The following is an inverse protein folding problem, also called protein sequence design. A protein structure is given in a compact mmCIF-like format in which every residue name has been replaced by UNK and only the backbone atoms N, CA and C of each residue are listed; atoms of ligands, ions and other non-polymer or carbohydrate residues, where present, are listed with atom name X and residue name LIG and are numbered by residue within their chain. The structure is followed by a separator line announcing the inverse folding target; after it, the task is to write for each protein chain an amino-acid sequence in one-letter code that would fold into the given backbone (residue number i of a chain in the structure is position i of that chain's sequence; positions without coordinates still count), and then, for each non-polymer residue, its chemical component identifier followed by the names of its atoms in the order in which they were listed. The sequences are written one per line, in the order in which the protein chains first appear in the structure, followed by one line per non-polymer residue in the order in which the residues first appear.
data_IF_403791063069
#
_entry.id   IF_403791063069
#
_cell.length_a   1.000
_cell.length_b   1.000
_cell.length_c   1.000
_cell.angle_alpha   90.00
_cell.angle_beta   90.00
_cell.angle_gamma   90.00
#
_symmetry.space_group_name_H-M   'P 1'
#
loop_
_entity.id
_entity.type
_entity.pdbx_description
1 polymer ?
#
# COMPACT_ATOMS: atom_id res chain seq x y z
N UNK A 1 -8.73 5.72 25.01
CA UNK A 1 -8.66 5.59 23.19
C UNK A 1 -9.45 6.52 22.23
N UNK A 2 -8.56 6.51 21.07
CA UNK A 2 -9.45 7.31 20.02
C UNK A 2 -9.10 6.59 18.48
N UNK A 3 -9.99 7.05 17.70
CA UNK A 3 -10.20 6.33 16.47
C UNK A 3 -10.69 7.31 15.45
N UNK A 4 -10.05 7.48 14.21
CA UNK A 4 -10.77 7.73 12.72
C UNK A 4 -11.42 6.84 11.87
N UNK A 5 -12.58 6.86 11.35
CA UNK A 5 -13.14 6.06 10.93
C UNK A 5 -12.92 6.71 9.34
N UNK A 6 -12.63 5.90 8.60
CA UNK A 6 -12.52 6.35 6.59
C UNK A 6 -13.32 5.10 6.19
N UNK A 7 -14.60 5.32 6.00
CA UNK A 7 -15.94 4.73 5.38
C UNK A 7 -16.20 5.35 4.10
N UNK A 8 -15.35 4.62 2.86
CA UNK A 8 -15.23 5.28 1.72
C UNK A 8 -17.13 5.29 1.38
N UNK A 9 -17.64 4.04 1.45
CA UNK A 9 -18.83 3.52 0.87
C UNK A 9 -19.75 4.44 1.85
N UNK A 10 -19.92 4.84 2.86
CA UNK A 10 -20.44 5.42 3.99
C UNK A 10 -20.27 7.18 4.09
N UNK A 11 -20.34 8.36 3.44
CA UNK A 11 -20.20 9.26 2.95
C UNK A 11 -20.32 10.04 4.32
N UNK A 12 -21.73 9.90 4.98
CA UNK A 12 -21.94 10.69 6.19
C UNK A 12 -20.88 10.34 7.52
N UNK A 13 -20.49 8.99 7.23
CA UNK A 13 -20.19 8.56 8.54
C UNK A 13 -18.33 8.15 8.08
N UNK A 14 -17.66 8.96 7.30
CA UNK A 14 -16.34 9.31 6.37
C UNK A 14 -15.68 10.27 7.50
N UNK A 15 -14.57 10.33 7.31
CA UNK A 15 -13.76 10.55 8.86
C UNK A 15 -14.21 10.85 9.86
N UNK A 16 -15.02 10.34 10.52
CA UNK A 16 -15.62 10.46 11.81
C UNK A 16 -14.68 10.30 12.77
N UNK A 17 -14.67 10.98 13.77
CA UNK A 17 -13.69 10.96 14.68
C UNK A 17 -13.98 10.22 16.06
N UNK A 18 -14.11 9.12 16.62
CA UNK A 18 -14.32 8.66 17.65
C UNK A 18 -13.79 8.40 18.87
N UNK A 19 -14.33 9.45 20.44
CA UNK A 19 -13.11 9.52 21.26
C UNK A 19 -13.41 8.86 22.85
N UNK A 20 -12.95 8.14 23.12
CA UNK A 20 -13.50 6.91 24.03
C UNK A 20 -12.98 7.54 25.38
N UNK A 21 -13.51 7.98 26.25
CA UNK A 21 -13.43 8.64 27.43
C UNK A 21 -14.24 8.19 28.77
N UNK A 22 -13.90 8.88 30.25
CA UNK A 22 -14.82 8.31 31.22
C UNK A 22 -15.48 7.33 31.62
N UNK A 23 -14.22 6.10 31.41
CA UNK A 23 -14.61 4.63 31.64
C UNK A 23 -15.55 4.04 30.87
N UNK A 24 -16.54 4.71 29.98
CA UNK A 24 -17.68 3.70 29.33
C UNK A 24 -18.57 4.91 28.49
N UNK A 25 -17.79 6.11 28.08
CA UNK A 25 -18.32 6.75 27.23
C UNK A 25 -17.86 7.11 25.93
N UNK A 26 -18.25 7.04 25.30
CA UNK A 26 -17.97 7.53 23.10
C UNK A 26 -18.57 8.54 23.12
N UNK A 27 -18.07 9.60 22.03
CA UNK A 27 -17.91 10.73 21.66
C UNK A 27 -17.93 10.75 20.34
N UNK A 28 -18.97 10.83 19.36
CA UNK A 28 -18.44 11.06 17.88
C UNK A 28 -18.80 12.39 17.18
N UNK A 29 -17.60 12.44 16.50
CA UNK A 29 -17.72 13.99 15.78
C UNK A 29 -17.46 13.62 14.25
N UNK A 30 -18.14 14.63 13.09
CA UNK A 30 -18.27 14.12 11.79
C UNK A 30 -18.09 15.80 11.71
N UNK A 31 -17.28 16.30 10.53
CA UNK A 31 -17.02 17.29 10.04
C UNK A 31 -16.51 18.38 11.15
N UNK A 32 -16.32 17.93 12.06
CA UNK A 32 -15.94 18.40 13.26
C UNK A 32 -16.51 19.04 14.71
N UNK A 33 -17.83 18.67 13.90
CA UNK A 33 -19.09 19.34 14.63
C UNK A 33 -19.38 17.39 15.75
N UNK A 34 -19.59 17.84 17.26
CA UNK A 34 -20.82 16.91 18.03
C UNK A 34 -21.68 16.02 17.59
N UNK A 35 -22.00 15.19 16.64
CA UNK A 35 -22.84 13.95 16.29
C UNK A 35 -23.90 13.97 17.04
N UNK A 36 -25.24 14.90 17.04
CA UNK A 36 -27.09 14.21 17.87
C UNK A 36 -26.52 13.36 18.03
N UNK A 37 -27.21 13.42 19.73
CA UNK A 37 -27.56 11.86 20.31
C UNK A 37 -26.10 11.49 21.17
N UNK A 38 -24.65 12.17 20.55
CA UNK A 38 -24.01 11.85 21.74
C UNK A 38 -23.22 12.40 22.67
N UNK A 39 -22.70 12.62 24.26
CA UNK A 39 -21.46 10.71 24.19
C UNK A 39 -22.81 10.45 24.78
N UNK A 40 -22.63 8.89 24.13
CA UNK A 40 -23.68 7.41 24.58
C UNK A 40 -22.98 6.55 25.13
N UNK A 41 -23.11 5.55 26.09
CA UNK A 41 -22.39 4.20 26.53
C UNK A 41 -21.68 3.59 25.50
N UNK A 42 -20.77 3.15 25.37
CA UNK A 42 -20.21 2.29 24.51
C UNK A 42 -20.47 1.20 24.60
N UNK A 43 -21.23 0.18 25.43
CA UNK A 43 -21.90 -0.71 25.22
C UNK A 43 -23.20 -0.63 24.16
N UNK A 44 -23.80 0.79 24.32
CA UNK A 44 -25.01 0.90 23.81
C UNK A 44 -24.60 1.12 22.58
N UNK A 45 -23.45 2.09 21.82
CA UNK A 45 -23.01 1.85 20.57
C UNK A 45 -22.51 1.11 19.73
N UNK A 46 -21.48 0.41 20.70
CA UNK A 46 -21.02 -1.23 19.99
C UNK A 46 -20.82 -1.88 20.93
N UNK A 47 -22.32 -2.87 20.63
CA UNK A 47 -22.20 -3.87 21.55
C UNK A 47 -21.09 -5.27 21.71
N UNK A 48 -21.07 -5.68 22.91
CA UNK A 48 -20.32 -6.52 23.26
C UNK A 48 -18.63 -6.06 23.34
N UNK A 49 -18.46 -4.32 23.25
CA UNK A 49 -17.23 -4.17 23.94
C UNK A 49 -17.53 -3.62 24.96
N UNK A 50 -16.54 -3.41 26.03
CA UNK A 50 -16.20 -3.09 27.69
C UNK A 50 -16.15 -1.44 27.21
N UNK A 51 -16.57 -1.19 28.68
CA UNK A 51 -15.68 0.17 29.08
C UNK A 51 -14.01 0.29 29.24
N UNK A 52 -14.06 1.27 29.33
CA UNK A 52 -12.53 1.78 29.52
C UNK A 52 -11.68 0.95 28.77
N UNK A 53 -11.31 1.19 27.54
CA UNK A 53 -10.83 0.96 26.43
C UNK A 53 -9.41 1.37 26.52
N UNK A 54 -8.21 0.81 26.34
CA UNK A 54 -6.84 1.52 26.67
C UNK A 54 -6.49 1.83 24.93
N UNK A 55 -6.76 0.87 24.10
CA UNK A 55 -6.65 1.55 22.52
C UNK A 55 -7.79 1.08 21.84
N UNK A 56 -7.58 1.69 20.68
CA UNK A 56 -8.10 1.40 19.58
C UNK A 56 -7.94 1.73 17.84
N UNK A 57 -8.03 1.12 17.05
CA UNK A 57 -7.45 1.05 15.66
C UNK A 57 -8.34 0.78 14.57
N UNK A 58 -8.25 1.34 13.63
CA UNK A 58 -9.31 1.02 12.74
C UNK A 58 -8.89 -0.36 11.69
N UNK A 59 -9.67 -0.92 11.09
CA UNK A 59 -9.24 -1.64 9.90
C UNK A 59 -9.98 -1.99 9.10
N UNK A 60 -9.21 -1.69 7.84
CA UNK A 60 -10.19 -1.64 6.44
C UNK A 60 -10.16 -2.83 5.86
N UNK A 61 -11.16 -3.16 4.94
CA UNK A 61 -12.07 -4.30 4.37
C UNK A 61 -10.62 -5.10 3.40
N UNK A 62 -9.79 -4.03 2.76
CA UNK A 62 -8.20 -4.74 2.26
C UNK A 62 -7.38 -5.32 3.24
N UNK A 63 -7.43 -5.07 4.73
CA UNK A 63 -7.03 -5.60 5.65
C UNK A 63 -7.45 -6.63 6.40
N UNK A 64 -8.77 -6.71 6.48
CA UNK A 64 -9.02 -7.30 7.40
C UNK A 64 -10.23 -8.11 7.21
N UNK A 65 -10.38 -7.98 5.99
CA UNK A 65 -11.61 -8.80 4.95
C UNK A 65 -13.22 -8.13 5.31
N UNK A 66 -12.99 -7.13 5.78
CA UNK A 66 -14.13 -6.49 6.37
C UNK A 66 -14.02 -5.16 7.29
N UNK A 67 -15.02 -4.33 6.92
CA UNK A 67 -14.78 -2.88 7.49
C UNK A 67 -14.77 -3.24 9.43
N UNK A 68 -13.81 -3.18 9.86
CA UNK A 68 -13.58 -3.86 11.53
C UNK A 68 -12.77 -2.93 12.36
N UNK A 69 -13.18 -2.74 13.81
CA UNK A 69 -12.77 -2.02 14.53
C UNK A 69 -11.87 -2.88 15.58
N UNK A 70 -10.58 -2.60 15.94
CA UNK A 70 -9.93 -3.14 17.08
C UNK A 70 -9.80 -2.50 18.16
N UNK A 71 -10.57 -3.19 19.38
CA UNK A 71 -10.53 -2.66 20.25
C UNK A 71 -9.69 -2.93 21.83
N UNK A 72 -8.65 -2.31 22.35
CA UNK A 72 -7.91 -3.45 22.90
C UNK A 72 -8.25 -3.04 24.78
N UNK A 73 -8.11 -3.67 25.39
CA UNK A 73 -8.31 -3.89 26.93
C UNK A 73 -7.16 -4.84 27.74
N UNK A 74 -6.49 -4.39 28.53
CA UNK A 74 -5.42 -5.47 28.71
C UNK A 74 -5.13 -6.10 27.79
N UNK A 75 -5.00 -7.90 27.84
CA UNK A 75 -4.41 -8.36 27.03
C UNK A 75 -5.64 -8.88 26.23
N UNK A 76 -6.90 -8.34 26.27
CA UNK A 76 -7.74 -8.84 25.18
C UNK A 76 -8.26 -7.72 23.90
N UNK A 77 -8.26 -8.24 22.88
CA UNK A 77 -8.92 -7.27 21.72
C UNK A 77 -10.27 -8.08 21.09
N UNK A 78 -11.08 -6.81 20.90
CA UNK A 78 -12.35 -7.13 20.90
C UNK A 78 -12.43 -6.45 18.90
N UNK A 79 -13.11 -7.43 18.10
CA UNK A 79 -12.93 -6.87 16.58
C UNK A 79 -14.68 -6.82 16.49
N UNK A 80 -14.43 -5.38 16.47
CA UNK A 80 -16.30 -4.89 16.51
C UNK A 80 -16.24 -4.69 14.49
N UNK A 81 -17.03 -5.35 14.10
CA UNK A 81 -17.60 -5.81 12.72
C UNK A 81 -18.20 -4.21 12.54
N UNK A 82 -18.30 -3.44 11.91
CA UNK A 82 -19.11 -2.53 11.62
C UNK A 82 -20.50 -2.73 10.58
N UNK A 83 -20.54 -3.53 9.35
CA UNK A 83 -21.64 -4.19 9.24
C UNK A 83 -22.45 -4.81 10.21
N UNK A 84 -21.98 -5.66 10.50
CA UNK A 84 -22.64 -6.77 11.52
C UNK A 84 -23.25 -6.66 12.74
N UNK A 85 -22.07 -5.98 12.62
CA UNK A 85 -22.94 -4.95 14.50
C UNK A 85 -22.47 -5.97 15.52
N UNK A 86 -21.86 -6.94 15.29
CA UNK A 86 -20.94 -8.07 15.77
C UNK A 86 -19.60 -8.29 16.15
N UNK A 87 -19.48 -8.05 17.66
CA UNK A 87 -17.78 -7.94 18.60
C UNK A 87 -17.61 -9.61 18.48
N UNK A 88 -16.39 -10.08 18.02
CA UNK A 88 -15.27 -11.14 18.21
C UNK A 88 -14.56 -10.57 18.99
N UNK A 89 -14.24 -11.67 20.30
CA UNK A 89 -12.90 -11.66 21.38
C UNK A 89 -12.11 -12.83 21.07
N UNK A 90 -10.82 -11.80 20.83
CA UNK A 90 -9.23 -12.45 20.17
C UNK A 90 -8.48 -12.08 21.60
N UNK A 91 -7.44 -13.24 21.32
CA UNK A 91 -6.00 -12.99 22.33
C UNK A 91 -5.15 -13.05 21.98
N UNK A 92 -3.77 -12.14 21.85
CA UNK A 92 -2.80 -12.23 21.27
C UNK A 92 -1.69 -12.13 21.85
N UNK A 93 -0.93 -13.12 22.63
CA UNK A 93 -0.02 -13.51 23.33
C UNK A 93 1.41 -12.67 23.47
N UNK A 94 1.64 -12.63 21.72
CA UNK A 94 2.50 -12.06 21.27
C UNK A 94 2.63 -10.10 21.29
N UNK A 95 1.29 -9.64 21.47
CA UNK A 95 1.60 -8.15 21.18
C UNK A 95 1.42 -7.41 22.63
N UNK A 96 0.95 -8.78 24.05
CA UNK A 96 0.67 -7.77 25.19
C UNK A 96 -0.18 -6.73 25.10
N UNK A 97 -0.37 -5.70 26.17
CA UNK A 97 -1.59 -4.69 26.24
C UNK A 97 -1.10 -3.45 25.55
N UNK A 98 -1.67 -2.71 24.91
CA UNK A 98 -1.51 -1.60 24.11
C UNK A 98 -2.07 -0.34 24.87
N UNK A 99 -1.17 0.70 25.13
CA UNK A 99 -1.64 1.74 25.97
C UNK A 99 -2.30 3.04 24.62
N UNK A 100 -1.57 2.88 23.38
CA UNK A 100 -2.73 3.15 22.34
C UNK A 100 -2.44 2.41 21.02
N UNK A 101 -3.21 2.88 20.07
CA UNK A 101 -2.86 1.89 18.94
C UNK A 101 -3.27 2.83 17.41
N UNK A 102 -2.37 2.42 16.58
CA UNK A 102 -2.63 3.28 15.15
C UNK A 102 -2.13 2.70 14.01
N UNK A 103 -3.22 3.34 12.68
CA UNK A 103 -2.56 2.87 11.90
C UNK A 103 -2.40 3.69 10.81
N UNK A 104 -0.99 3.51 10.56
CA UNK A 104 -0.16 4.37 9.58
C UNK A 104 0.59 3.51 8.63
N UNK A 105 0.22 4.06 7.06
CA UNK A 105 0.28 3.46 6.04
C UNK A 105 -0.12 2.05 5.68
N UNK A 106 -1.55 1.04 6.38
CA UNK A 106 -1.56 0.21 6.23
C UNK A 106 -0.54 -0.43 7.03
N UNK A 107 0.27 -0.44 7.73
CA UNK A 107 1.09 -0.98 9.30
C UNK A 107 0.01 -0.51 10.64
N UNK A 108 -0.07 -1.77 11.16
CA UNK A 108 -0.63 -1.40 12.48
C UNK A 108 0.56 -1.87 14.04
N UNK A 109 0.36 -0.31 14.80
CA UNK A 109 0.70 -0.46 15.60
C UNK A 109 0.66 -0.30 16.91
N UNK A 110 1.11 -1.16 18.16
CA UNK A 110 0.94 -1.01 18.94
C UNK A 110 1.36 -0.56 20.07
N UNK A 111 0.93 0.42 21.37
CA UNK A 111 1.99 1.25 21.52
C UNK A 111 1.92 0.96 22.78
N UNK A 112 3.43 0.89 23.81
CA UNK A 112 2.90 0.57 25.03
C UNK A 112 4.24 1.57 25.80
N UNK A 113 3.54 3.47 25.96
CA UNK A 113 4.44 3.69 26.34
C UNK A 113 5.11 4.79 25.37
N UNK A 114 6.36 4.80 25.64
CA UNK A 114 7.43 5.05 24.56
C UNK A 114 7.80 4.16 23.64
N UNK A 115 7.20 3.28 23.58
CA UNK A 115 7.55 1.86 22.26
C UNK A 115 6.81 1.52 21.48
N UNK A 116 6.92 1.01 20.86
CA UNK A 116 5.93 0.37 19.75
C UNK A 116 6.26 -0.90 19.27
N UNK A 117 5.23 -1.53 18.80
CA UNK A 117 5.13 -2.83 17.77
C UNK A 117 4.78 -2.69 16.71
N UNK A 118 4.69 -3.57 15.26
CA UNK A 118 4.32 -3.35 14.52
C UNK A 118 3.93 -4.77 14.51
N UNK A 119 2.13 -4.98 14.32
CA UNK A 119 1.37 -5.97 14.22
C UNK A 119 0.64 -6.91 12.64
N UNK A 120 0.42 -7.92 12.51
CA UNK A 120 -0.46 -8.22 11.92
C UNK A 120 -2.26 -8.30 12.54
N UNK A 121 -3.30 -7.19 12.12
CA UNK A 121 -4.36 -7.00 12.11
C UNK A 121 -4.90 -8.23 12.26
N UNK A 122 -4.50 -9.37 11.96
CA UNK A 122 -5.58 -10.73 11.77
C UNK A 122 -5.20 -11.86 12.77
N UNK A 123 -4.03 -12.05 12.74
CA UNK A 123 -2.98 -12.70 13.35
C UNK A 123 -2.98 -12.11 15.18
N UNK A 124 -2.58 -11.04 15.05
CA UNK A 124 -1.50 -10.77 15.78
C UNK A 124 -0.01 -10.81 16.06
N UNK A 125 0.31 -11.56 14.80
CA UNK A 125 1.61 -11.65 15.15
C UNK A 125 2.26 -10.63 14.89
N UNK A 126 3.68 -10.47 15.85
CA UNK A 126 4.47 -9.62 15.87
C UNK A 126 6.13 -9.53 15.09
N UNK A 127 6.41 -9.30 14.05
CA UNK A 127 7.67 -9.62 13.29
C UNK A 127 9.01 -9.05 14.58
N UNK A 128 9.88 -10.19 14.10
CA UNK A 128 11.29 -9.99 14.53
C UNK A 128 11.54 -8.27 14.75
N UNK A 129 12.79 -7.94 15.75
CA UNK A 129 12.86 -6.53 15.74
C UNK A 129 12.30 -5.65 16.41
N UNK A 130 10.95 -5.76 17.13
CA UNK A 130 10.20 -5.12 17.93
C UNK A 130 10.81 -5.54 19.55
N UNK A 131 10.12 -4.94 20.06
CA UNK A 131 9.98 -3.25 20.31
C UNK A 131 10.65 -2.00 19.66
N UNK A 132 10.14 -1.15 19.60
CA UNK A 132 11.16 0.34 18.99
C UNK A 132 10.73 1.35 19.64
N UNK A 133 11.63 2.60 19.74
CA UNK A 133 11.25 3.69 20.46
C UNK A 133 10.52 4.42 19.53
N UNK A 134 9.43 5.15 20.06
CA UNK A 134 8.51 6.04 19.02
C UNK A 134 9.38 7.38 18.89
N UNK A 135 10.55 7.76 19.65
CA UNK A 135 10.99 9.20 19.47
C UNK A 135 12.12 8.82 18.30
N UNK A 136 12.50 7.55 18.20
CA UNK A 136 13.63 7.38 16.85
C UNK A 136 12.58 7.33 14.99
N UNK A 137 11.52 7.32 15.61
CA UNK A 137 10.21 7.04 14.33
C UNK A 137 9.76 7.96 14.04
N UNK A 138 8.44 7.77 15.11
CA UNK A 138 7.28 9.04 14.66
C UNK A 138 7.64 10.23 15.27
N UNK A 139 7.95 10.79 16.01
CA UNK A 139 8.55 11.73 17.10
C UNK A 139 9.55 12.62 16.81
N UNK A 140 9.84 13.19 15.72
CA UNK A 140 11.41 14.00 15.91
C UNK A 140 11.93 14.78 17.11
N UNK A 141 13.15 13.69 17.56
CA UNK A 141 13.24 14.11 18.59
C UNK A 141 15.07 14.54 18.47
N UNK A 142 15.60 15.70 19.24
CA UNK A 142 16.86 15.97 18.90
C UNK A 142 17.53 14.64 19.51
N UNK A 143 18.99 15.10 18.88
CA UNK A 143 20.17 13.66 19.00
C UNK A 143 19.37 12.02 18.81
N UNK A 144 18.14 11.78 18.28
CA UNK A 144 17.37 10.50 17.97
C UNK A 144 16.91 10.90 16.98
N UNK A 145 16.98 9.06 16.39
CA UNK A 145 16.15 9.11 14.83
C UNK A 145 16.53 7.27 14.33
N UNK A 146 16.65 7.30 13.53
CA UNK A 146 16.27 6.07 12.75
C UNK A 146 17.26 6.42 11.24
N UNK A 147 18.35 6.44 10.53
CA UNK A 147 19.22 6.02 9.72
C UNK A 147 20.25 6.62 9.88
N UNK A 148 21.39 6.95 8.88
CA UNK A 148 22.73 7.26 8.83
C UNK A 148 22.39 9.05 9.54
N UNK A 149 22.95 9.49 10.72
CA UNK A 149 23.42 11.04 10.77
C UNK A 149 21.89 11.90 11.66
N UNK A 150 21.49 10.87 12.53
CA UNK A 150 20.44 11.33 13.32
C UNK A 150 18.78 12.51 12.55
N UNK A 151 18.99 11.91 11.39
CA UNK A 151 17.75 12.60 10.68
C UNK A 151 17.06 11.40 9.92
N UNK A 152 15.46 11.37 10.43
CA UNK A 152 14.57 10.16 9.82
C UNK A 152 14.21 9.88 8.34
N UNK A 153 15.04 10.65 7.93
CA UNK A 153 14.88 10.27 6.61
C UNK A 153 16.44 11.34 5.55
N UNK A 154 17.46 10.27 5.33
CA UNK A 154 18.55 11.16 4.49
C UNK A 154 17.81 10.90 3.27
N UNK A 155 18.87 11.66 2.05
CA UNK A 155 18.53 12.17 1.02
C UNK A 155 17.78 10.59 -0.24
N UNK A 156 18.00 9.66 -0.08
CA UNK A 156 16.86 8.66 -0.46
C UNK A 156 15.62 8.48 0.08
N UNK A 157 15.16 9.28 1.19
CA UNK A 157 13.98 9.41 1.63
C UNK A 157 13.45 10.83 1.30
N UNK A 158 14.03 11.64 0.54
CA UNK A 158 13.54 13.12 0.31
C UNK A 158 12.81 13.03 -0.96
N UNK A 159 11.70 13.07 -1.14
CA UNK A 159 10.57 12.84 -2.17
C UNK A 159 10.61 14.04 -3.17
N UNK A 160 11.29 15.02 -2.84
CA UNK A 160 11.94 16.07 -3.31
C UNK A 160 13.20 16.16 -4.15
N UNK A 161 14.02 15.46 -4.35
CA UNK A 161 15.15 15.40 -4.48
C UNK A 161 15.58 15.05 -5.70
N UNK A 162 14.19 15.57 -6.39
CA UNK A 162 14.43 15.11 -8.05
C UNK A 162 14.97 14.04 -8.70
N UNK A 163 15.53 12.77 -7.76
CA UNK A 163 16.02 11.51 -8.12
C UNK A 163 15.01 10.60 -9.02
N UNK A 164 15.06 10.05 -9.97
CA UNK A 164 14.25 8.77 -10.52
C UNK A 164 13.66 7.85 -9.59
N UNK A 165 12.14 7.33 -9.60
CA UNK A 165 11.37 6.26 -9.06
C UNK A 165 11.99 4.93 -10.13
N UNK A 166 12.21 4.01 -9.48
CA UNK A 166 12.19 2.84 -10.30
C UNK A 166 11.45 1.98 -10.56
N UNK A 167 10.50 2.47 -9.73
CA UNK A 167 8.86 1.45 -10.06
C UNK A 167 7.77 2.00 -9.41
N UNK A 168 6.88 2.47 -9.89
CA UNK A 168 5.37 3.17 -9.95
C UNK A 168 4.19 1.71 -9.93
N UNK A 169 3.42 1.50 -8.70
CA UNK A 169 2.28 0.65 -8.78
C UNK A 169 1.35 0.60 -8.65
N UNK A 170 -0.06 1.01 -9.18
CA UNK A 170 -1.30 0.96 -8.93
C UNK A 170 -1.78 -0.15 -8.57
N UNK A 171 -2.61 -0.14 -7.29
CA UNK A 171 -3.60 -1.50 -7.01
C UNK A 171 -5.42 -1.21 -7.09
N UNK A 172 -6.05 -2.17 -7.28
CA UNK A 172 -7.03 -1.88 -7.42
C UNK A 172 -8.10 -1.48 -6.50
N UNK A 173 -7.33 -1.01 -5.30
CA UNK A 173 -8.12 0.07 -4.45
C UNK A 173 -7.49 1.38 -5.00
N UNK A 174 -6.55 1.76 -6.15
CA UNK A 174 -6.48 3.22 -6.07
C UNK A 174 -5.17 3.41 -5.26
N UNK A 175 -4.97 2.63 -4.69
CA UNK A 175 -3.40 3.10 -3.59
C UNK A 175 -2.41 2.77 -5.04
N UNK A 176 -1.61 4.21 -4.68
CA UNK A 176 -0.08 4.24 -5.77
C UNK A 176 1.25 3.81 -4.49
N UNK A 177 1.80 3.26 -5.20
CA UNK A 177 3.04 2.92 -4.29
C UNK A 177 4.26 3.13 -5.40
N UNK A 178 5.19 4.03 -5.27
CA UNK A 178 6.44 4.65 -5.73
C UNK A 178 7.93 3.99 -5.26
N UNK A 179 8.95 3.21 -5.97
CA UNK A 179 9.81 2.80 -5.21
C UNK A 179 10.47 3.28 -5.38
N UNK A 180 11.89 3.77 -4.71
CA UNK A 180 13.19 3.97 -4.80
C UNK A 180 14.24 3.27 -3.56
N UNK A 181 15.29 2.70 -4.34
CA UNK A 181 16.24 1.99 -3.69
C UNK A 181 16.95 3.01 -2.85
N UNK A 182 18.03 2.43 -1.92
CA UNK A 182 19.20 2.80 -1.73
C UNK A 182 20.57 2.63 -2.58
N UNK A 183 21.16 3.87 -3.41
CA UNK A 183 22.24 2.92 -4.23
C UNK A 183 23.69 3.73 -3.49
N UNK A 184 24.32 3.13 -3.64
CA UNK A 184 25.64 3.30 -3.54
C UNK A 184 26.24 3.82 -4.42
N UNK A 185 26.88 5.58 -4.80
CA UNK A 185 27.49 5.52 -5.86
C UNK A 185 29.20 4.44 -6.40
N UNK A 186 28.53 3.77 -7.21
CA UNK A 186 29.48 3.08 -8.28
C UNK A 186 28.89 2.51 -9.35
N UNK A 187 29.05 3.48 -10.48
CA UNK A 187 29.44 3.30 -11.68
C UNK A 187 28.34 2.76 -13.07
N UNK A 188 28.34 3.55 -13.99
CA UNK A 188 26.98 3.21 -14.52
C UNK A 188 26.64 1.75 -15.46
N UNK A 189 25.92 1.09 -15.49
CA UNK A 189 25.46 -0.14 -15.98
C UNK A 189 24.42 -0.58 -15.58
N UNK A 190 23.14 -1.75 -16.39
CA UNK A 190 21.97 -1.48 -15.75
C UNK A 190 21.26 -2.18 -14.80
N UNK A 191 20.14 -0.76 -14.50
CA UNK A 191 19.06 -1.18 -13.17
C UNK A 191 18.33 -2.63 -13.51
N UNK A 192 18.16 -2.72 -11.56
CA UNK A 192 17.03 -3.49 -11.37
C UNK A 192 17.07 -3.65 -9.77
N UNK A 193 16.14 -3.15 -9.56
CA UNK A 193 15.51 -3.35 -8.18
C UNK A 193 14.40 -2.67 -7.49
N UNK A 194 13.15 -3.62 -7.54
CA UNK A 194 12.26 -3.54 -5.96
C UNK A 194 11.23 -4.24 -6.37
N UNK A 195 10.60 -5.35 -4.92
CA UNK A 195 9.49 -5.98 -4.92
C UNK A 195 7.77 -5.42 -5.01
N UNK A 196 7.02 -6.20 -5.63
CA UNK A 196 5.51 -5.70 -6.45
C UNK A 196 4.50 -6.60 -5.31
N UNK A 197 3.60 -5.99 -5.48
CA UNK A 197 2.32 -6.38 -4.25
C UNK A 197 1.13 -6.43 -5.02
N UNK A 198 0.39 -7.31 -5.13
CA UNK A 198 -0.97 -7.13 -6.14
C UNK A 198 -2.69 -7.75 -5.59
N UNK A 199 -3.67 -7.36 -6.00
CA UNK A 199 -4.76 -7.69 -5.03
C UNK A 199 -5.30 -8.74 -6.00
N UNK A 200 -6.57 -10.06 -5.95
CA UNK A 200 -6.62 -10.48 -6.73
C UNK A 200 -8.07 -10.65 -6.09
N UNK A 201 -9.48 -10.01 -7.30
CA UNK A 201 -10.63 -10.08 -7.40
C UNK A 201 -11.00 -11.06 -8.30
N UNK A 202 -11.41 -12.12 -8.08
CA UNK A 202 -12.18 -12.99 -9.50
C UNK A 202 -11.30 -13.06 -10.95
N UNK A 203 -11.09 -14.26 -11.16
CA UNK A 203 -10.13 -15.64 -12.19
C UNK A 203 -9.10 -14.61 -12.57
N UNK A 204 -8.02 -15.89 -13.49
CA UNK A 204 -6.91 -17.04 -12.90
C UNK A 204 -5.91 -15.70 -12.30
N UNK A 205 -4.72 -16.58 -11.82
CA UNK A 205 -3.60 -16.05 -10.81
C UNK A 205 -3.14 -15.16 -12.23
N UNK A 206 -2.80 -13.97 -11.29
CA UNK A 206 -2.41 -12.99 -13.19
C UNK A 206 -0.98 -12.79 -12.80
N UNK A 207 0.26 -12.91 -13.65
CA UNK A 207 1.59 -12.96 -13.31
C UNK A 207 2.13 -11.51 -13.57
N UNK A 208 3.40 -11.06 -12.75
CA UNK A 208 3.95 -9.88 -12.35
C UNK A 208 5.34 -10.60 -12.20
N UNK A 209 5.95 -9.31 -13.38
CA UNK A 209 7.84 -9.53 -13.76
C UNK A 209 8.85 -8.60 -12.41
N UNK A 210 9.32 -9.54 -12.07
CA UNK A 210 10.41 -9.22 -10.83
C UNK A 210 12.12 -9.17 -11.50
N UNK A 211 12.41 -8.18 -12.24
CA UNK A 211 13.83 -8.54 -12.55
C UNK A 211 14.53 -8.00 -11.33
N UNK A 212 15.61 -9.40 -11.60
CA UNK A 212 17.13 -9.27 -10.47
C UNK A 212 18.15 -9.47 -11.16
N UNK A 213 19.49 -9.13 -10.68
CA UNK A 213 20.30 -9.47 -11.03
C UNK A 213 21.00 -10.14 -10.14
N UNK A 214 21.91 -11.04 -9.74
CA UNK A 214 22.44 -11.84 -11.14
C UNK A 214 21.36 -13.64 -11.55
N UNK A 215 20.63 -13.40 -11.14
CA UNK A 215 19.79 -15.33 -11.08
C UNK A 215 18.91 -14.98 -12.53
N UNK A 216 18.48 -13.32 -13.73
CA UNK A 216 17.60 -13.77 -14.53
C UNK A 216 16.79 -12.65 -14.13
N UNK A 217 15.63 -12.35 -14.75
CA UNK A 217 14.48 -11.71 -14.94
C UNK A 217 13.30 -12.80 -14.51
N UNK A 218 12.86 -12.47 -13.20
CA UNK A 218 12.08 -13.50 -12.85
C UNK A 218 10.62 -12.50 -12.80
N UNK A 219 9.22 -13.65 -11.88
CA UNK A 219 8.35 -12.92 -11.98
C UNK A 219 7.41 -13.44 -10.27
N UNK A 220 6.98 -12.71 -9.89
CA UNK A 220 6.30 -12.53 -8.49
C UNK A 220 4.83 -12.84 -8.25
N UNK A 221 4.01 -13.61 -7.83
CA UNK A 221 2.61 -13.30 -7.44
C UNK A 221 2.04 -13.32 -6.61
N UNK A 222 2.02 -12.35 -6.12
CA UNK A 222 0.46 -12.00 -4.67
C UNK A 222 -0.68 -11.98 -4.72
N UNK A 223 -1.62 -12.33 -3.75
CA UNK A 223 -2.96 -12.14 -3.73
C UNK A 223 -3.03 -11.21 -2.75
N UNK A 224 -3.76 -9.91 -2.66
CA UNK A 224 -3.93 -8.72 -1.43
C UNK A 224 -4.96 -9.44 -0.67
N UNK A 225 -6.22 -10.08 -1.09
CA UNK A 225 -6.90 -10.82 -0.29
C UNK A 225 -6.34 -10.33 1.28
N UNK A 226 -6.62 -9.83 2.30
CA UNK A 226 -6.18 -9.76 3.52
C UNK A 226 -4.28 -9.58 3.66
N UNK A 227 -3.87 -8.48 3.10
CA UNK A 227 -2.38 -8.35 3.27
C UNK A 227 -1.70 -9.08 2.23
N UNK A 228 -0.27 -8.57 1.40
CA UNK A 228 -0.23 -9.23 0.03
C UNK A 228 0.75 -10.15 0.69
N UNK A 229 0.04 -11.62 0.24
CA UNK A 229 0.65 -12.83 0.31
C UNK A 229 1.22 -13.51 -1.24
N UNK A 230 2.31 -14.09 -1.03
CA UNK A 230 2.74 -14.42 -2.41
C UNK A 230 2.18 -16.01 -2.20
N UNK A 231 1.90 -16.22 -3.90
CA UNK A 231 1.33 -17.30 -4.44
C UNK A 231 2.28 -18.58 -4.38
N UNK A 232 2.29 -19.87 -3.78
CA UNK A 232 3.53 -21.01 -3.88
C UNK A 232 3.41 -21.12 -4.81
N UNK A 233 5.18 -21.63 -5.56
CA UNK A 233 5.51 -22.01 -6.81
C UNK A 233 6.33 -20.23 -7.54
N UNK A 234 6.31 -19.53 -6.88
CA UNK A 234 6.75 -18.25 -7.36
C UNK A 234 7.94 -17.72 -6.26
N UNK A 235 9.13 -17.07 -7.11
CA UNK A 235 9.25 -16.51 -8.30
C UNK A 235 9.34 -17.50 -9.61
N UNK A 236 9.01 -17.21 -10.74
CA UNK A 236 9.56 -18.31 -11.43
C UNK A 236 10.71 -17.51 -12.30
N UNK A 237 11.12 -17.94 -13.66
CA UNK A 237 11.47 -17.01 -14.68
C UNK A 237 10.49 -16.36 -15.84
N UNK A 238 10.88 -15.31 -15.74
CA UNK A 238 9.82 -14.59 -16.86
C UNK A 238 9.94 -15.23 -18.15
N UNK A 239 10.68 -15.56 -19.04
CA UNK A 239 10.58 -16.46 -20.09
C UNK A 239 9.72 -17.18 -20.15
N UNK A 240 9.66 -18.32 -18.84
CA UNK A 240 8.82 -19.36 -18.43
C UNK A 240 7.58 -19.27 -18.73
N UNK A 241 7.23 -18.20 -17.62
CA UNK A 241 5.85 -18.05 -17.77
C UNK A 241 5.02 -17.02 -18.16
N UNK A 242 5.64 -16.22 -18.97
CA UNK A 242 5.21 -15.12 -19.99
C UNK A 242 5.77 -14.65 -21.34
N UNK A 243 7.04 -15.69 -21.50
CA UNK A 243 7.50 -15.88 -22.70
C UNK A 243 8.52 -14.98 -23.65
N UNK A 244 8.68 -14.10 -22.44
CA UNK A 244 9.81 -12.57 -22.86
C UNK A 244 10.90 -12.71 -22.12
N UNK A 245 12.16 -12.10 -22.47
CA UNK A 245 13.42 -11.87 -22.13
C UNK A 245 13.75 -11.32 -20.51
N UNK A 246 12.71 -9.92 -20.50
CA UNK A 246 12.98 -9.35 -20.26
C UNK A 246 12.05 -7.97 -20.43
N UNK A 247 11.43 -7.37 -19.27
CA UNK A 247 10.70 -5.90 -19.51
C UNK A 247 11.04 -4.77 -18.58
N UNK A 248 10.95 -3.51 -19.24
CA UNK A 248 11.49 -2.56 -18.80
C UNK A 248 10.53 -1.94 -17.64
N UNK A 249 8.63 -1.84 -18.06
CA UNK A 249 8.20 -1.77 -17.02
C UNK A 249 6.56 -2.47 -17.50
N UNK A 250 5.76 -2.53 -16.68
CA UNK A 250 4.47 -3.02 -16.52
C UNK A 250 4.19 -2.58 -16.06
N UNK A 251 2.26 -2.68 -16.52
CA UNK A 251 1.21 -2.23 -15.99
C UNK A 251 -0.23 -3.14 -16.22
N UNK A 252 -1.17 -3.32 -15.73
CA UNK A 252 -2.55 -3.96 -15.41
C UNK A 252 -3.50 -2.57 -15.22
N UNK A 253 -4.36 -2.59 -16.07
CA UNK A 253 -5.34 -1.54 -15.49
C UNK A 253 -6.79 -2.32 -14.66
N UNK A 254 -7.15 -1.72 -14.12
CA UNK A 254 -8.60 -1.93 -12.97
C UNK A 254 -9.13 -2.79 -14.04
N UNK A 255 -9.87 -3.93 -13.49
CA UNK A 255 -10.80 -4.46 -13.92
C UNK A 255 -10.52 -5.44 -15.08
N UNK A 256 -9.40 -5.34 -15.59
CA UNK A 256 -8.99 -5.68 -16.68
C UNK A 256 -7.63 -7.18 -16.85
N UNK A 257 -8.02 -8.29 -17.12
CA UNK A 257 -7.00 -9.26 -17.38
C UNK A 257 -6.11 -9.17 -17.88
N UNK A 258 -5.65 -8.09 -18.70
CA UNK A 258 -4.72 -7.62 -19.56
C UNK A 258 -3.41 -7.04 -19.13
N UNK A 259 -2.24 -7.99 -18.94
CA UNK A 259 -1.03 -7.48 -18.55
C UNK A 259 -0.43 -6.18 -20.02
N UNK A 260 0.16 -5.37 -19.82
CA UNK A 260 0.73 -4.67 -20.72
C UNK A 260 2.18 -4.85 -20.22
N UNK A 261 3.14 -5.79 -21.25
CA UNK A 261 4.60 -5.31 -20.84
C UNK A 261 5.44 -4.47 -22.23
N UNK A 262 6.13 -3.56 -20.98
CA UNK A 262 7.24 -2.44 -22.07
C UNK A 262 8.03 -2.73 -22.13
N UNK A 263 9.23 -2.74 -23.03
CA UNK A 263 10.53 -3.64 -23.40
C UNK A 263 11.57 -2.32 -24.48
N UNK A 264 12.10 -2.08 -23.82
CA UNK A 264 12.51 -0.17 -25.22
C UNK A 264 11.29 0.17 -25.57
N UNK A 265 11.29 0.44 -26.91
CA UNK A 265 10.31 0.81 -27.66
C UNK A 265 8.72 0.20 -28.14
N UNK A 266 9.00 -0.63 -27.24
CA UNK A 266 7.69 -1.94 -27.85
C UNK A 266 6.83 -2.38 -26.48
N UNK A 267 6.19 -2.62 -26.69
CA UNK A 267 4.70 -2.72 -25.87
C UNK A 267 3.91 -3.97 -26.12
N UNK A 268 3.36 -4.97 -25.08
CA UNK A 268 3.39 -6.82 -25.45
C UNK A 268 2.19 -6.81 -24.53
N UNK A 269 1.13 -7.04 -25.10
CA UNK A 269 -0.07 -7.33 -24.24
C UNK A 269 0.23 -9.01 -24.04
N UNK A 270 -0.09 -9.17 -22.67
CA UNK A 270 -0.60 -10.19 -21.95
C UNK A 270 -2.13 -10.60 -21.84
N UNK A 271 -2.71 -11.50 -21.82
CA UNK A 271 -3.73 -12.12 -21.48
C UNK A 271 -3.37 -13.11 -20.17
N UNK A 272 -3.76 -12.65 -19.37
CA UNK A 272 -3.31 -13.39 -18.11
C UNK A 272 -4.73 -14.24 -18.27
N UNK A 273 -5.76 -14.92 -18.68
CA UNK A 273 -6.38 -15.85 -18.18
C UNK A 273 -6.15 -17.05 -18.95
N UNK A 274 -4.98 -16.66 -20.13
CA UNK A 274 -4.62 -17.97 -20.68
C UNK A 274 -3.59 -18.87 -19.98
N UNK A 275 -3.43 -20.25 -20.75
CA UNK A 275 -2.63 -20.85 -19.72
C UNK A 275 -1.87 -21.46 -20.68
N UNK A 276 -1.22 -21.58 -21.61
CA UNK A 276 0.01 -20.60 -20.98
C UNK A 276 0.12 -19.11 -21.10
N UNK A 277 0.22 -18.40 -20.46
CA UNK A 277 0.47 -16.96 -20.60
C UNK A 277 1.45 -16.80 -21.65
N UNK A 278 1.13 -16.07 -22.80
CA UNK A 278 2.06 -15.50 -23.78
C UNK A 278 2.32 -14.36 -23.93
N UNK A 279 3.09 -13.54 -24.61
CA UNK A 279 2.48 -12.41 -24.80
C UNK A 279 2.52 -11.86 -26.57
N UNK A 280 1.69 -10.98 -26.99
CA UNK A 280 1.33 -11.18 -27.85
C UNK A 280 2.49 -10.61 -28.67
N UNK A 281 2.41 -9.97 -30.32
CA UNK A 281 2.94 -9.01 -31.07
C UNK A 281 3.39 -7.96 -30.63
N UNK A 282 4.94 -7.09 -30.26
CA UNK A 282 5.17 -6.37 -29.51
C UNK A 282 4.22 -5.43 -31.11
N UNK A 283 3.71 -4.09 -30.01
CA UNK A 283 3.47 -2.83 -31.07
C UNK A 283 4.64 -1.58 -30.27
N UNK A 284 4.61 -0.70 -31.25
CA UNK A 284 5.48 0.45 -31.16
C UNK A 284 4.96 1.35 -30.25
N UNK A 285 5.48 2.03 -28.96
CA UNK A 285 5.33 3.44 -28.18
C UNK A 285 5.86 4.55 -29.03
N UNK A 286 5.63 5.81 -28.87
CA UNK A 286 6.10 7.05 -29.05
C UNK A 286 7.33 7.20 -28.25
N UNK A 287 7.87 6.27 -27.25
CA UNK A 287 8.76 6.50 -26.35
C UNK A 287 10.09 5.51 -26.51
N UNK A 288 11.21 5.87 -26.45
CA UNK A 288 12.29 4.91 -26.89
C UNK A 288 12.78 3.85 -25.78
N UNK A 289 12.07 4.57 -24.74
CA UNK A 289 12.74 3.93 -23.48
C UNK A 289 11.39 4.17 -22.15
N UNK A 290 11.40 3.47 -21.14
CA UNK A 290 10.65 4.20 -19.91
C UNK A 290 11.05 3.25 -18.81
N UNK A 291 10.92 3.86 -17.79
CA UNK A 291 11.57 3.62 -16.39
C UNK A 291 10.46 2.59 -15.78
N UNK A 292 9.17 2.94 -15.81
CA UNK A 292 8.13 2.59 -15.05
C UNK A 292 6.99 2.76 -15.79
N UNK A 293 5.72 2.14 -15.51
CA UNK A 293 4.41 2.46 -15.63
C UNK A 293 3.46 1.58 -15.01
N UNK A 294 2.38 2.61 -15.00
CA UNK A 294 1.44 2.27 -13.79
C UNK A 294 -0.32 2.75 -14.86
N UNK A 295 -1.17 2.10 -14.25
CA UNK A 295 -2.51 2.79 -15.10
C UNK A 295 -3.68 2.61 -13.53
N UNK A 296 -4.16 3.86 -13.35
CA UNK A 296 -4.92 3.84 -12.35
C UNK A 296 -7.13 4.45 -12.97
N UNK A 297 -7.31 5.36 -12.40
CA UNK A 297 -8.58 5.83 -12.78
C UNK A 297 -8.50 6.59 -13.73
N UNK A 298 -7.68 7.59 -13.32
CA UNK A 298 -7.01 9.07 -14.46
C UNK A 298 -6.41 8.22 -15.73
N UNK A 299 -5.58 7.24 -15.93
CA UNK A 299 -5.48 6.70 -17.19
C UNK A 299 -4.00 6.19 -17.11
N UNK A 300 -3.37 5.83 -18.31
CA UNK A 300 -2.27 5.49 -18.14
C UNK A 300 -1.07 6.18 -17.91
N UNK A 301 -0.20 6.15 -16.96
CA UNK A 301 1.42 6.77 -16.55
C UNK A 301 2.69 6.14 -17.31
N UNK A 302 3.30 6.81 -17.86
CA UNK A 302 4.50 6.29 -18.23
C UNK A 302 5.90 7.43 -18.02
N UNK A 303 6.76 6.79 -16.86
CA UNK A 303 7.40 7.63 -16.63
C UNK A 303 8.83 7.17 -17.10
N UNK A 304 9.69 8.28 -17.36
CA UNK A 304 10.71 8.59 -17.84
C UNK A 304 11.84 9.47 -16.73
N UNK A 305 12.58 9.13 -15.90
CA UNK A 305 13.49 9.94 -15.32
C UNK A 305 12.43 10.73 -13.98
N UNK A 306 12.53 11.74 -13.98
CA UNK A 306 12.05 12.64 -13.39
C UNK A 306 10.70 12.94 -13.67
N UNK A 307 10.04 13.15 -14.26
CA UNK A 307 8.56 13.34 -14.99
C UNK A 307 8.10 12.09 -16.04
N UNK A 308 6.80 12.55 -16.23
CA UNK A 308 6.07 10.97 -16.40
C UNK A 308 5.03 11.81 -17.58
N UNK A 309 5.18 10.91 -18.44
CA UNK A 309 3.45 11.31 -19.36
C UNK A 309 2.82 10.34 -19.43
N UNK A 310 1.30 11.20 -19.50
CA UNK A 310 -0.08 10.87 -19.11
C UNK A 310 -1.05 10.04 -20.28
N UNK A 311 -1.84 9.32 -20.37
CA UNK A 311 -2.46 8.65 -21.63
C UNK A 311 -3.89 8.67 -20.87
N UNK A 312 -5.05 8.93 -21.40
CA UNK A 312 -6.18 8.99 -20.83
C UNK A 312 -6.66 7.39 -20.72
N UNK A 313 -6.21 6.45 -21.77
CA UNK A 313 -6.67 5.19 -21.94
C UNK A 313 -5.27 4.39 -22.59
N UNK A 314 -5.53 2.88 -22.62
CA UNK A 314 -4.88 2.08 -23.66
C UNK A 314 -4.74 2.64 -24.67
N UNK A 315 -5.68 2.69 -25.36
CA UNK A 315 -6.05 2.85 -26.89
C UNK A 315 -5.63 4.21 -27.45
N UNK A 316 -5.80 4.87 -26.66
CA UNK A 316 -4.75 6.20 -27.09
C UNK A 316 -2.83 6.47 -26.79
N UNK A 317 -2.90 5.54 -25.90
CA UNK A 317 -1.09 5.19 -25.78
C UNK A 317 -0.88 4.36 -27.15
N UNK A 318 -1.89 3.39 -27.28
CA UNK A 318 -1.59 2.75 -28.70
C UNK A 318 -1.70 3.19 -29.93
N UNK A 319 -2.21 4.28 -29.80
CA UNK A 319 -2.49 5.05 -31.14
C UNK A 319 -1.67 6.35 -31.15
N UNK A 320 -1.05 6.71 -30.60
CA UNK A 320 -0.44 8.21 -30.22
C UNK A 320 0.99 8.07 -31.38
N UNK A 321 0.96 8.78 -31.77
CA UNK A 321 2.35 9.49 -32.89
C UNK A 321 3.83 9.77 -32.00
N UNK A 322 3.10 10.63 -31.50
CA UNK A 322 4.01 11.34 -30.06
C UNK A 322 3.47 11.20 -28.69
N UNK A 323 4.93 11.37 -28.00
CA UNK A 323 4.59 11.03 -26.62
C UNK A 323 3.57 12.39 -26.04
N UNK A 324 3.26 12.26 -25.13
CA UNK A 324 2.26 13.38 -24.64
C UNK A 324 3.28 14.35 -23.76
N UNK A 325 2.54 15.30 -23.33
CA UNK A 325 3.36 16.43 -22.37
C UNK A 325 4.31 15.76 -21.62
N UNK A 326 5.49 16.20 -21.49
CA UNK A 326 6.55 15.16 -19.79
C UNK A 326 5.94 16.52 -18.99
N UNK A 327 5.56 15.77 -17.38
CA UNK A 327 5.01 16.47 -16.53
C UNK A 327 6.00 15.99 -15.65
N UNK A 328 5.92 17.09 -14.38
CA UNK A 328 6.82 16.75 -12.91
C UNK A 328 6.49 15.43 -12.17
N UNK A 329 7.52 14.27 -11.49
CA UNK A 329 6.58 13.33 -10.80
C UNK A 329 6.50 14.36 -9.50
N UNK A 330 7.92 15.05 -9.00
CA UNK A 330 7.47 15.69 -7.79
C UNK A 330 6.27 16.68 -7.31
N UNK A 331 5.81 17.02 -7.94
CA UNK A 331 5.23 18.24 -8.60
C UNK A 331 3.56 17.72 -8.21
N UNK A 332 3.35 16.70 -9.07
CA UNK A 332 1.89 15.92 -9.01
C UNK A 332 1.58 14.59 -8.26
N UNK A 333 2.76 14.02 -7.49
CA UNK A 333 2.63 12.89 -6.64
C UNK A 333 3.23 13.41 -5.20
N UNK A 334 3.74 14.27 -5.41
CA UNK A 334 4.51 14.42 -3.75
C UNK A 334 4.27 16.06 -3.98
N UNK A 335 3.68 16.53 -4.15
CA UNK A 335 3.19 18.11 -4.02
C UNK A 335 4.89 18.57 -3.75
N UNK A 336 5.68 18.60 -4.31
CA UNK A 336 6.58 19.57 -4.10
C UNK A 336 6.86 20.87 -4.80
N UNK A 337 7.29 21.53 -3.68
CA UNK A 337 7.23 23.01 -4.25
C UNK A 337 7.95 23.30 -5.95
N UNK A 338 7.51 24.49 -6.52
CA UNK A 338 8.37 24.38 -8.17
C UNK A 338 9.58 25.42 -7.79
#
# INVERSE_FOLDING_TARGET
AALRLHRRQHPQEDQSLYLFQARSRVWAYAGGQLRPGFPRRIGDEIPGVPGGLDAAVECHPEECGGETVLFFKGDRVYLFDLELRVTKLRTWPGLGPCSAALRWLERYYCLQGTLFQRFDPLTGEVPPGYPRDLRDYFIPCPGRGHGQGNASWGDAGDRCSGMPFQAFLSDDTGRIYAFRGEGRPARPQPSCTCPLLLPAHSCPPVAHTVCSPPQGSQVSIFLSEQGHRRVLGYPRALQEELGVPSADAAFTCSGSAHLYLIAGDHIRLVDLTQTPRRAGKPVPLPHDHVDGAMCTSDGVFLFHGSSYHQYTSVAQLLGAQQPAPAQSIATRFFQCPQ
#
